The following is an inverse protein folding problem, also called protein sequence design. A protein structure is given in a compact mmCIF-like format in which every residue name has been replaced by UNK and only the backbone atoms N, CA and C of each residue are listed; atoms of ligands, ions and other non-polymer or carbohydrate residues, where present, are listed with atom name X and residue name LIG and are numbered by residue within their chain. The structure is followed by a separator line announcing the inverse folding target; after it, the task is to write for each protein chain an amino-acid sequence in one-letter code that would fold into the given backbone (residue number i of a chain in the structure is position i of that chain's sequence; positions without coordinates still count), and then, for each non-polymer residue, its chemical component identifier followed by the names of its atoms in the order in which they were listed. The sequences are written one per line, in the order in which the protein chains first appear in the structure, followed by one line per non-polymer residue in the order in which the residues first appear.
data_IF_076388738423
#
_entry.id   IF_076388738423
#
_cell.length_a   1.000
_cell.length_b   1.000
_cell.length_c   1.000
_cell.angle_alpha   90.00
_cell.angle_beta   90.00
_cell.angle_gamma   90.00
#
_symmetry.space_group_name_H-M   'P 1'
#
loop_
_entity.id
_entity.type
_entity.pdbx_description
1 polymer ?
#
# COMPACT_ATOMS: atom_id res chain seq x y z
N UNK A 1 3.92 -37.90 29.54
CA UNK A 1 2.87 -37.00 28.22
C UNK A 1 3.65 -36.02 27.63
N UNK A 2 4.65 -36.43 26.34
CA UNK A 2 5.29 -35.58 25.50
C UNK A 2 3.82 -34.79 24.64
N UNK A 3 4.83 -33.80 24.39
CA UNK A 3 4.03 -32.84 23.62
C UNK A 3 5.24 -32.98 22.69
N UNK A 4 4.58 -32.98 21.08
CA UNK A 4 5.37 -33.06 20.24
C UNK A 4 5.43 -32.01 19.32
N UNK A 5 6.88 -31.91 18.76
CA UNK A 5 7.11 -30.58 18.71
C UNK A 5 7.15 -30.12 17.15
N UNK A 6 6.82 -30.77 16.44
CA UNK A 6 6.14 -30.54 15.28
C UNK A 6 5.00 -29.51 14.74
N UNK A 7 3.97 -29.45 15.95
CA UNK A 7 2.50 -28.75 15.75
C UNK A 7 2.53 -27.81 16.27
N UNK A 8 3.79 -27.43 17.08
CA UNK A 8 4.04 -25.60 17.70
C UNK A 8 4.75 -24.78 16.40
N UNK A 9 5.49 -25.37 15.74
CA UNK A 9 6.06 -24.48 14.75
C UNK A 9 4.85 -24.05 13.32
N UNK A 10 4.02 -25.00 13.63
CA UNK A 10 3.24 -24.98 12.30
C UNK A 10 1.89 -23.93 12.40
N UNK A 11 1.62 -24.05 13.66
CA UNK A 11 0.79 -23.04 13.65
C UNK A 11 0.99 -21.61 13.67
N UNK A 12 2.59 -21.20 14.35
CA UNK A 12 3.36 -20.10 14.75
C UNK A 12 3.99 -19.53 13.58
N UNK A 13 4.31 -20.50 12.56
CA UNK A 13 4.18 -20.63 11.07
C UNK A 13 2.68 -20.06 10.07
N UNK A 14 1.54 -20.43 10.23
CA UNK A 14 0.26 -19.91 10.06
C UNK A 14 0.09 -18.29 10.50
N UNK A 15 -0.02 -18.09 11.67
CA UNK A 15 -0.16 -16.64 12.61
C UNK A 15 0.58 -15.68 11.63
N UNK A 16 1.72 -15.79 11.07
CA UNK A 16 2.54 -14.97 10.31
C UNK A 16 1.96 -14.64 8.99
N UNK A 17 1.19 -15.85 8.61
CA UNK A 17 0.77 -15.23 7.40
C UNK A 17 -0.44 -14.70 6.88
N UNK A 18 0.02 -13.28 5.90
CA UNK A 18 -1.17 -12.63 5.26
C UNK A 18 -2.26 -13.51 4.53
N UNK A 19 -4.03 -13.62 4.85
CA UNK A 19 -4.03 -13.72 3.53
C UNK A 19 -4.88 -12.12 2.60
N UNK A 20 -4.20 -12.77 1.59
CA UNK A 20 -4.32 -11.49 0.59
C UNK A 20 -5.90 -11.61 0.18
N UNK A 21 -6.54 -12.39 0.28
CA UNK A 21 -8.23 -12.22 0.10
C UNK A 21 -9.00 -11.37 0.80
N UNK A 22 -8.66 -11.17 2.17
CA UNK A 22 -8.89 -10.44 2.66
C UNK A 22 -8.64 -8.78 2.68
N UNK A 23 -7.31 -8.52 1.99
CA UNK A 23 -6.99 -6.87 1.90
C UNK A 23 -8.02 -6.84 0.14
N UNK A 24 -8.22 -8.17 -0.56
CA UNK A 24 -8.61 -8.06 -1.62
C UNK A 24 -10.12 -7.56 -1.29
N UNK A 25 -10.53 -8.34 -0.48
CA UNK A 25 -12.13 -8.38 -0.35
C UNK A 25 -12.58 -6.80 0.75
N UNK A 26 -11.68 -6.38 1.58
CA UNK A 26 -11.59 -5.01 1.99
C UNK A 26 -11.63 -3.85 0.89
N UNK A 27 -10.95 -3.83 0.32
CA UNK A 27 -10.54 -3.07 -1.21
C UNK A 27 -11.71 -2.93 -2.12
N UNK A 28 -12.26 -3.82 -2.70
CA UNK A 28 -13.96 -3.38 -3.00
C UNK A 28 -14.66 -3.44 -2.19
N UNK A 29 -14.77 -3.93 -0.90
CA UNK A 29 -16.06 -2.67 -0.23
C UNK A 29 -15.66 -1.44 -0.15
N UNK A 30 -14.21 -0.63 0.37
CA UNK A 30 -13.80 0.48 0.49
C UNK A 30 -14.12 1.13 -0.97
N UNK A 31 -13.62 0.18 -2.50
CA UNK A 31 -13.60 1.06 -3.16
C UNK A 31 -15.32 1.70 -3.76
N UNK A 32 -15.67 0.64 -3.53
CA UNK A 32 -17.50 0.30 -3.86
C UNK A 32 -18.21 1.63 -3.19
N UNK A 33 -17.62 1.50 -2.04
CA UNK A 33 -18.54 2.74 -1.43
C UNK A 33 -18.20 4.34 -1.55
N UNK A 34 -16.67 4.37 -1.81
CA UNK A 34 -16.14 5.35 -2.21
C UNK A 34 -16.23 5.68 -4.01
N UNK A 35 -16.82 4.98 -4.61
CA UNK A 35 -17.26 5.56 -6.14
C UNK A 35 -18.65 5.85 -6.12
N UNK A 36 -19.44 5.34 -5.43
CA UNK A 36 -21.36 5.28 -4.64
C UNK A 36 -20.81 6.80 -4.10
N UNK A 37 -20.54 7.41 -3.73
CA UNK A 37 -19.95 8.77 -2.63
C UNK A 37 -19.63 9.63 -3.78
N UNK A 38 -18.74 9.16 -4.92
CA UNK A 38 -17.96 10.11 -5.82
C UNK A 38 -18.49 9.85 -7.27
N UNK A 39 -19.63 9.46 -8.08
CA UNK A 39 -19.60 8.79 -9.15
C UNK A 39 -19.24 9.41 -10.44
N UNK A 40 -19.01 11.28 -10.12
CA UNK A 40 -18.53 11.90 -11.29
C UNK A 40 -17.17 12.04 -11.85
N UNK A 41 -16.73 10.91 -10.47
CA UNK A 41 -14.86 11.47 -10.27
C UNK A 41 -14.11 10.68 -11.47
N UNK A 42 -12.83 11.16 -12.15
CA UNK A 42 -12.13 10.40 -12.84
C UNK A 42 -10.84 10.45 -12.61
N UNK A 43 -10.32 9.33 -12.49
CA UNK A 43 -8.89 9.19 -11.18
C UNK A 43 -7.65 8.95 -12.77
N UNK A 44 -6.69 9.49 -12.02
CA UNK A 44 -5.65 9.35 -13.27
C UNK A 44 -4.65 8.02 -12.57
N UNK A 45 -4.78 7.96 -10.66
CA UNK A 45 -4.40 6.98 -10.10
C UNK A 45 -5.08 6.40 -9.23
N UNK A 46 -4.70 4.65 -8.88
CA UNK A 46 -5.13 4.57 -7.60
C UNK A 46 -4.38 3.86 -6.69
N UNK A 47 -3.73 4.14 -5.45
CA UNK A 47 -2.76 3.13 -4.93
C UNK A 47 -2.87 2.10 -3.59
N UNK A 48 -2.16 1.71 -2.88
CA UNK A 48 -1.79 0.93 -1.99
C UNK A 48 -0.69 2.37 -1.37
N UNK A 49 -0.72 2.97 -0.48
CA UNK A 49 -0.29 3.93 0.62
C UNK A 49 0.23 2.72 1.73
N UNK A 50 1.26 2.24 1.42
CA UNK A 50 1.40 1.46 3.13
C UNK A 50 2.29 2.00 3.87
N UNK A 51 2.04 1.61 5.26
CA UNK A 51 2.83 1.53 6.26
C UNK A 51 3.21 -0.11 6.83
N UNK A 52 4.00 -0.43 6.22
CA UNK A 52 3.75 -2.24 6.13
C UNK A 52 4.82 -2.70 7.69
N UNK A 53 5.50 -1.72 7.82
CA UNK A 53 6.09 -1.90 9.51
C UNK A 53 5.33 -1.98 10.37
N UNK A 54 3.80 -1.16 10.05
CA UNK A 54 2.83 -1.53 11.20
C UNK A 54 1.60 -2.17 10.14
N UNK A 55 1.76 -3.01 9.75
CA UNK A 55 1.16 -3.77 8.40
C UNK A 55 -0.68 -2.62 8.22
N UNK A 56 -0.37 -1.86 8.13
CA UNK A 56 -1.43 -0.88 7.54
C UNK A 56 -0.92 -0.66 6.42
N UNK A 57 -2.48 -0.66 5.25
CA UNK A 57 -3.08 -0.45 4.15
C UNK A 57 -3.74 0.76 3.90
N UNK A 58 -3.38 1.93 3.29
CA UNK A 58 -4.35 3.26 3.15
C UNK A 58 -4.45 2.69 1.60
N UNK A 59 -6.16 3.25 1.49
CA UNK A 59 -6.70 3.35 0.28
C UNK A 59 -6.69 4.84 -0.08
N UNK A 60 -5.97 4.54 -1.75
CA UNK A 60 -5.88 6.09 -2.49
C UNK A 60 -6.36 6.34 -3.37
N UNK A 61 -6.89 7.64 -4.34
CA UNK A 61 -6.92 8.08 -5.60
C UNK A 61 -6.81 9.24 -5.34
N UNK A 62 -6.34 9.56 -7.17
CA UNK A 62 -6.36 11.41 -7.26
C UNK A 62 -6.99 11.47 -8.69
N UNK A 63 -6.87 12.77 -8.79
CA UNK A 63 -7.90 13.22 -10.37
C UNK A 63 -6.71 14.53 -10.51
N UNK A 64 -7.29 14.63 -12.10
CA UNK A 64 -6.08 15.43 -12.37
C UNK A 64 -6.56 16.92 -12.21
N UNK A 65 -7.88 17.50 -11.79
CA UNK A 65 -8.16 18.57 -11.23
C UNK A 65 -7.52 18.49 -9.76
N UNK A 66 -7.93 17.42 -9.03
CA UNK A 66 -7.32 17.25 -7.53
C UNK A 66 -5.72 18.06 -7.75
N UNK A 67 -5.07 17.14 -8.68
CA UNK A 67 -3.63 17.39 -8.85
C UNK A 67 -3.36 18.79 -9.11
N UNK A 68 -4.02 19.42 -10.27
CA UNK A 68 -3.84 20.86 -10.89
C UNK A 68 -3.87 21.63 -9.85
N UNK A 69 -5.15 21.11 -9.03
CA UNK A 69 -5.06 22.22 -7.55
C UNK A 69 -3.53 22.47 -6.52
N UNK A 70 -3.39 21.19 -6.26
CA UNK A 70 -1.86 20.86 -5.43
C UNK A 70 -0.61 21.23 -6.14
N UNK A 71 -0.56 21.09 -7.38
CA UNK A 71 0.27 21.39 -8.25
C UNK A 71 0.55 23.29 -8.26
N UNK A 72 -0.49 23.94 -8.64
CA UNK A 72 -0.83 25.23 -7.82
C UNK A 72 -0.77 25.82 -6.85
N UNK A 73 -0.58 24.90 -6.02
CA UNK A 73 -0.33 25.79 -4.34
C UNK A 73 1.03 25.42 -3.98
N UNK A 74 1.88 24.84 -4.41
CA UNK A 74 3.13 24.57 -4.03
C UNK A 74 3.95 25.48 -5.32
N UNK A 75 3.30 25.24 -6.51
CA UNK A 75 4.37 26.38 -7.59
C UNK A 75 4.44 28.16 -6.76
N UNK A 76 3.15 28.57 -6.13
CA UNK A 76 2.29 29.73 -5.81
C UNK A 76 2.78 29.78 -4.00
N UNK A 77 3.45 28.78 -3.90
CA UNK A 77 3.68 28.72 -2.18
C UNK A 77 5.02 29.12 -2.18
N UNK A 78 5.70 29.44 -0.83
CA UNK A 78 6.94 29.09 -0.07
C UNK A 78 7.92 28.37 -0.85
N UNK A 79 7.62 27.02 -1.47
CA UNK A 79 7.96 26.26 -2.11
C UNK A 79 8.02 26.30 -3.53
N UNK A 80 7.64 27.75 -4.40
CA UNK A 80 7.67 27.66 -5.70
C UNK A 80 8.51 27.61 -6.57
N UNK A 81 10.17 27.48 -6.00
CA UNK A 81 10.71 27.26 -7.08
C UNK A 81 10.91 25.65 -7.01
N UNK A 82 10.28 24.84 -6.61
CA UNK A 82 10.58 23.45 -6.72
C UNK A 82 9.53 22.94 -7.44
N UNK A 83 9.53 21.84 -8.09
CA UNK A 83 8.14 21.55 -9.44
C UNK A 83 8.11 22.12 -10.34
N UNK A 84 9.18 22.56 -10.61
CA UNK A 84 9.71 23.26 -12.03
C UNK A 84 9.91 22.59 -13.40
N UNK A 85 10.24 21.56 -13.08
CA UNK A 85 11.09 20.36 -14.18
C UNK A 85 9.46 19.46 -14.32
N UNK A 86 10.02 18.57 -15.27
CA UNK A 86 8.70 17.92 -15.98
C UNK A 86 8.97 16.02 -14.77
N UNK A 87 9.98 15.91 -14.39
CA UNK A 87 10.21 15.40 -13.17
C UNK A 87 9.69 15.46 -11.90
N UNK A 88 10.59 16.63 -11.53
CA UNK A 88 9.76 16.85 -9.93
C UNK A 88 7.95 17.32 -10.20
N UNK A 89 7.25 17.50 -11.56
CA UNK A 89 6.18 17.53 -10.87
C UNK A 89 5.39 15.97 -11.32
N UNK A 90 5.79 15.35 -11.80
CA UNK A 90 5.50 14.10 -12.09
C UNK A 90 6.20 12.99 -10.79
N UNK A 91 6.89 13.08 -10.06
CA UNK A 91 7.10 12.91 -8.02
C UNK A 91 5.81 13.88 -7.77
N UNK A 92 5.71 14.58 -7.64
CA UNK A 92 4.46 15.45 -6.96
C UNK A 92 3.45 14.52 -7.17
N UNK A 93 3.30 14.17 -8.21
CA UNK A 93 1.32 13.48 -9.38
C UNK A 93 1.17 12.03 -8.32
N UNK A 94 2.32 11.35 -8.33
CA UNK A 94 2.48 9.94 -7.99
C UNK A 94 2.86 10.28 -6.26
N UNK A 95 3.18 11.67 -5.47
CA UNK A 95 3.40 10.96 -4.02
C UNK A 95 1.81 11.10 -3.79
N UNK A 96 1.35 9.97 -2.88
CA UNK A 96 0.18 9.70 -1.90
C UNK A 96 -0.31 10.54 -1.06
N UNK A 97 1.17 11.16 -0.36
CA UNK A 97 0.64 11.83 0.82
C UNK A 97 0.25 13.27 0.38
N UNK A 98 0.17 13.77 -1.29
CA UNK A 98 -0.03 15.03 -1.55
C UNK A 98 -1.04 14.86 -1.96
N UNK A 99 -2.26 13.41 -2.08
CA UNK A 99 -3.17 13.14 -2.68
C UNK A 99 -4.44 13.92 -2.18
N UNK A 100 -5.50 14.64 -3.12
CA UNK A 100 -6.72 14.59 -2.21
C UNK A 100 -7.67 13.76 -1.47
N UNK A 101 -7.55 12.37 -2.39
CA UNK A 101 -8.40 11.63 -1.48
C UNK A 101 -7.34 10.55 -1.51
N UNK A 102 -6.20 10.72 -0.11
CA UNK A 102 -5.44 9.81 0.82
C UNK A 102 -6.12 9.69 1.74
N UNK A 103 -5.78 7.98 2.27
CA UNK A 103 -6.29 7.38 3.38
C UNK A 103 -8.06 7.42 3.15
N UNK A 104 -8.74 6.96 1.79
CA UNK A 104 -10.06 7.65 2.23
C UNK A 104 -10.72 6.22 2.82
N UNK A 105 -9.80 5.33 2.90
CA UNK A 105 -10.18 3.49 3.58
C UNK A 105 -8.79 3.59 4.25
N UNK A 106 -8.96 2.34 5.64
CA UNK A 106 -7.40 1.95 6.06
C UNK A 106 -7.59 0.82 6.67
N UNK A 107 -7.19 -0.34 5.96
CA UNK A 107 -7.02 -1.48 6.44
C UNK A 107 -5.43 -2.04 7.37
N UNK A 108 -5.86 -2.33 8.28
CA UNK A 108 -4.87 -2.87 9.42
C UNK A 108 -5.02 -4.41 9.28
N UNK A 109 -4.10 -5.46 8.79
CA UNK A 109 -3.49 -6.49 8.42
C UNK A 109 -3.87 -7.15 9.63
N UNK A 110 -3.01 -6.87 10.13
CA UNK A 110 -2.82 -7.07 12.22
C UNK A 110 -3.20 -6.12 13.17
N UNK A 111 -3.85 -6.30 14.51
CA UNK A 111 -3.72 -5.87 15.51
C UNK A 111 -2.41 -5.15 16.28
N UNK A 112 -2.33 -4.23 16.42
CA UNK A 112 -1.19 -3.41 17.40
C UNK A 112 -0.29 -5.16 18.80
N UNK A 113 -1.65 -5.83 18.86
CA UNK A 113 -1.39 -7.00 19.54
C UNK A 113 -0.27 -7.99 19.12
N UNK A 114 -1.37 -8.26 18.09
CA UNK A 114 -0.91 -9.16 17.21
C UNK A 114 0.68 -9.06 16.05
N UNK A 115 1.23 -8.01 16.10
CA UNK A 115 2.53 -7.32 15.28
C UNK A 115 3.35 -7.69 16.57
N UNK A 116 2.74 -7.03 18.04
CA UNK A 116 4.04 -7.34 19.11
C UNK A 116 4.25 -8.53 19.06
N UNK A 117 3.34 -9.71 19.05
CA UNK A 117 3.46 -11.09 18.99
C UNK A 117 4.57 -12.06 18.19
N UNK A 118 4.10 -11.32 16.51
CA UNK A 118 4.75 -11.70 15.39
C UNK A 118 6.46 -10.74 15.71
N UNK A 119 6.90 -9.84 16.01
CA UNK A 119 7.91 -8.84 16.62
C UNK A 119 8.45 -10.13 17.67
N UNK A 120 7.99 -10.09 18.76
CA UNK A 120 8.69 -11.14 20.15
C UNK A 120 9.00 -12.57 19.55
N UNK A 121 8.30 -13.03 18.31
CA UNK A 121 8.21 -14.15 17.65
C UNK A 121 9.95 -14.01 16.66
N UNK A 122 10.39 -13.14 15.69
CA UNK A 122 11.61 -13.11 15.26
C UNK A 122 12.40 -12.66 16.33
N UNK A 123 12.41 -11.98 17.16
CA UNK A 123 13.12 -12.14 18.38
C UNK A 123 12.79 -12.15 19.59
N UNK A 124 13.00 -13.29 19.90
CA UNK A 124 12.88 -14.58 21.33
C UNK A 124 13.66 -14.00 22.32
N UNK A 125 15.09 -13.34 22.07
CA UNK A 125 15.83 -12.81 22.80
C UNK A 125 15.75 -11.36 22.94
N UNK A 126 16.46 -10.57 24.26
CA UNK A 126 16.83 -9.18 23.88
C UNK A 126 18.03 -9.14 22.83
N UNK A 127 16.95 -7.82 21.71
CA UNK A 127 17.55 -7.52 20.61
C UNK A 127 18.98 -7.27 20.59
N UNK A 128 19.66 -7.81 19.79
CA UNK A 128 21.41 -7.38 19.21
C UNK A 128 20.35 -6.42 18.77
N UNK A 129 21.51 -5.42 18.13
CA UNK A 129 20.86 -3.95 17.38
C UNK A 129 20.75 -4.06 15.42
N UNK A 130 20.41 -5.10 15.69
CA UNK A 130 20.05 -6.01 13.82
C UNK A 130 18.91 -6.29 13.94
N UNK A 131 18.29 -5.57 13.24
CA UNK A 131 16.89 -5.55 12.97
C UNK A 131 16.55 -6.02 11.37
N UNK A 132 17.48 -7.12 11.05
CA UNK A 132 17.56 -7.54 9.53
C UNK A 132 16.21 -8.22 9.38
N UNK A 133 16.02 -9.36 10.43
CA UNK A 133 14.70 -10.28 10.69
C UNK A 133 13.35 -9.18 10.38
N UNK A 134 13.02 -8.88 11.21
CA UNK A 134 12.18 -7.41 11.06
C UNK A 134 11.94 -6.83 9.57
N UNK A 135 12.76 -6.37 9.08
CA UNK A 135 13.33 -5.81 7.60
C UNK A 135 12.82 -6.89 6.55
N UNK A 136 13.73 -8.04 6.85
CA UNK A 136 13.03 -8.98 5.95
C UNK A 136 11.83 -9.65 5.97
N UNK A 137 10.88 -9.69 7.39
CA UNK A 137 9.54 -9.29 7.42
C UNK A 137 8.95 -8.76 6.55
N UNK A 138 9.11 -7.21 6.95
CA UNK A 138 8.48 -6.14 6.45
C UNK A 138 8.29 -6.01 4.83
N UNK A 139 9.14 -6.41 4.01
CA UNK A 139 9.56 -6.71 2.77
C UNK A 139 8.45 -7.60 2.26
N UNK A 140 8.69 -8.67 3.05
CA UNK A 140 7.25 -10.09 2.62
C UNK A 140 5.98 -9.64 2.90
N UNK A 141 5.79 -8.36 3.64
CA UNK A 141 4.65 -8.30 4.10
C UNK A 141 4.52 -7.18 2.73
N UNK A 142 5.34 -6.29 2.45
CA UNK A 142 5.13 -5.32 1.52
C UNK A 142 4.78 -6.49 -0.09
N UNK A 143 5.87 -7.35 0.01
CA UNK A 143 5.03 -8.01 -1.33
C UNK A 143 4.32 -8.53 -1.46
N UNK A 144 3.49 -8.96 -0.19
CA UNK A 144 1.99 -9.39 -0.16
C UNK A 144 1.03 -8.59 -0.78
N UNK A 145 1.23 -7.00 0.13
CA UNK A 145 0.12 -6.00 0.06
C UNK A 145 0.16 -5.65 -1.65
N UNK A 146 1.86 -5.66 -2.18
CA UNK A 146 1.81 -5.71 -4.24
C UNK A 146 1.06 -6.85 -4.56
N UNK A 147 0.89 -8.03 -3.99
CA UNK A 147 0.33 -8.88 -4.34
C UNK A 147 -1.17 -8.90 -4.68
N UNK A 148 -1.62 -8.09 -3.57
CA UNK A 148 -3.07 -7.80 -3.37
C UNK A 148 -3.69 -7.05 -4.09
N UNK A 149 -2.78 -5.66 -3.68
CA UNK A 149 -3.32 -4.78 -5.24
C UNK A 149 -3.21 -5.45 -6.90
N UNK A 150 -2.41 -6.11 -6.94
CA UNK A 150 -2.39 -6.46 -8.66
C UNK A 150 -3.52 -7.59 -8.63
N UNK A 151 -4.50 -8.44 -7.99
CA UNK A 151 -5.41 -9.12 -7.93
C UNK A 151 -6.55 -8.29 -7.64
N UNK A 152 -6.79 -7.15 -6.77
CA UNK A 152 -7.78 -6.44 -7.35
C UNK A 152 -8.16 -5.68 -8.50
N UNK A 153 -6.65 -5.72 -9.23
CA UNK A 153 -6.96 -5.24 -10.87
C UNK A 153 -7.39 -5.57 -11.61
N UNK A 154 -7.83 -7.19 -11.26
CA UNK A 154 -8.99 -8.44 -12.13
C UNK A 154 -9.84 -8.58 -11.42
N UNK A 155 -10.24 -7.27 -10.49
CA UNK A 155 -11.54 -7.79 -9.99
C UNK A 155 -12.40 -6.82 -11.22
N UNK A 156 -13.97 -7.28 -11.05
CA UNK A 156 -15.19 -5.95 -11.44
C UNK A 156 -15.46 -5.10 -10.99
N UNK A 157 -14.86 -4.74 -9.75
CA UNK A 157 -14.69 -3.34 -9.07
C UNK A 157 -13.61 -2.59 -9.53
N UNK A 158 -12.64 -2.96 -9.62
CA UNK A 158 -11.61 -2.35 -10.32
C UNK A 158 -11.86 -1.53 -11.86
N UNK A 159 -12.28 -2.08 -12.39
CA UNK A 159 -13.53 -2.27 -14.06
C UNK A 159 -14.21 -1.30 -13.59
N UNK A 160 -15.13 -0.90 -12.63
CA UNK A 160 -15.68 0.12 -12.05
C UNK A 160 -15.30 1.59 -11.94
N UNK A 161 -13.86 1.50 -11.93
CA UNK A 161 -12.67 2.77 -11.36
C UNK A 161 -12.84 3.41 -13.03
N UNK A 162 -13.86 4.77 -13.02
CA UNK A 162 -13.77 5.78 -14.03
C UNK A 162 -12.17 6.14 -14.22
N UNK A 163 -11.93 5.64 -15.42
CA UNK A 163 -9.73 5.74 -15.21
C UNK A 163 -9.62 6.88 -16.62
N UNK A 164 -8.94 7.48 -16.62
CA UNK A 164 -8.07 8.58 -17.29
C UNK A 164 -7.08 7.69 -18.56
N UNK A 165 -6.74 7.87 -19.71
CA UNK A 165 -6.16 7.28 -20.75
C UNK A 165 -4.64 6.55 -20.49
N UNK A 166 -3.87 7.52 -19.29
CA UNK A 166 -2.92 6.89 -18.72
C UNK A 166 -2.75 6.74 -17.07
N UNK A 167 -3.98 6.21 -16.75
CA UNK A 167 -4.23 5.75 -15.41
C UNK A 167 -3.30 5.13 -14.99
N UNK A 168 -2.75 4.95 -13.32
CA UNK A 168 -1.42 4.11 -13.10
C UNK A 168 -2.14 3.31 -11.49
N UNK A 169 -2.06 2.21 -11.32
CA UNK A 169 -2.08 1.83 -10.02
C UNK A 169 -0.92 1.28 -9.54
N UNK A 170 -0.61 1.22 -7.97
CA UNK A 170 0.64 0.74 -7.61
C UNK A 170 0.21 0.45 -5.81
N UNK A 171 1.30 -0.21 -5.58
CA UNK A 171 1.64 -0.80 -3.61
C UNK A 171 3.18 0.24 -3.49
N UNK A 172 2.83 1.27 -2.61
CA UNK A 172 4.05 1.71 -2.81
C UNK A 172 4.14 1.75 -0.66
N UNK A 173 4.99 1.54 -0.02
CA UNK A 173 5.38 2.10 1.33
C UNK A 173 6.26 3.54 1.30
N UNK A 174 5.46 3.94 2.60
CA UNK A 174 5.65 5.36 3.26
C UNK A 174 6.80 5.79 2.90
N UNK A 175 8.15 5.33 2.73
CA UNK A 175 9.45 5.70 2.52
C UNK A 175 9.74 5.49 1.06
N UNK A 176 9.09 5.05 -0.08
CA UNK A 176 9.78 4.28 -0.98
C UNK A 176 9.57 5.12 -1.96
N UNK A 177 10.49 5.20 -3.37
CA UNK A 177 10.16 6.10 -3.90
C UNK A 177 9.37 5.12 -5.03
N UNK A 178 8.25 5.80 -5.86
CA UNK A 178 7.61 5.47 -7.22
C UNK A 178 7.92 4.66 -8.24
N UNK A 179 9.25 4.68 -8.51
CA UNK A 179 10.00 3.81 -9.59
C UNK A 179 10.29 2.69 -9.02
N UNK A 180 10.63 2.35 -7.83
CA UNK A 180 10.68 1.08 -7.20
C UNK A 180 9.57 0.47 -6.99
N UNK A 181 8.47 0.42 -6.66
CA UNK A 181 7.14 0.32 -6.32
C UNK A 181 6.66 -0.43 -7.87
N UNK A 182 6.96 0.65 -8.68
CA UNK A 182 6.79 0.34 -10.06
C UNK A 182 7.40 -0.91 -10.58
N UNK A 183 8.64 -0.88 -10.06
CA UNK A 183 9.08 -2.06 -10.75
C UNK A 183 9.02 -3.41 -9.79
N UNK A 184 9.21 -3.14 -8.33
CA UNK A 184 8.13 -4.53 -7.84
C UNK A 184 6.85 -5.23 -8.32
N UNK A 185 5.93 -4.52 -8.48
CA UNK A 185 4.93 -4.60 -9.14
C UNK A 185 5.36 -5.43 -10.59
N UNK A 186 6.10 -4.75 -11.26
CA UNK A 186 6.46 -5.09 -12.95
C UNK A 186 7.19 -6.69 -12.84
N UNK A 187 7.70 -7.11 -11.80
CA UNK A 187 8.34 -8.38 -11.28
C UNK A 187 7.71 -9.10 -10.90
N UNK A 188 6.21 -9.04 -10.27
CA UNK A 188 5.66 -9.96 -9.43
C UNK A 188 4.38 -10.14 -10.81
N UNK A 189 3.66 -9.32 -12.09
CA UNK A 189 2.79 -9.79 -12.94
C UNK A 189 3.66 -10.64 -14.28
N UNK A 190 4.91 -10.39 -13.83
CA UNK A 190 5.69 -11.41 -14.71
C UNK A 190 6.06 -13.22 -14.30
N UNK A 191 5.71 -13.46 -13.38
CA UNK A 191 5.63 -14.31 -12.57
C UNK A 191 4.41 -15.33 -12.45
#
# INVERSE_FOLDING_TARGET
MTSNPMTTNREEEDNMKVDTQKIVNFTIEGVEKFLQENPELTYYAFAFDCNAEYAEINLCVNTEKAFAETLARYQNGKYGENYQTEEEIQELKYNTGDWKYQCFDTFYVFSEEELTAIFNQIYPNEVDDDYQAWEVYVNELLVTFTESIIKFSETKTFEKINKTADFKFFCIDHDEDVADSMTRMKLLQEK
#
